data_IF_520124939017
#
_entry.id   IF_520124939017
#
_cell.length_a   1.000
_cell.length_b   1.000
_cell.length_c   1.000
_cell.angle_alpha   90.00
_cell.angle_beta   90.00
_cell.angle_gamma   90.00
#
_symmetry.space_group_name_H-M   'P 1'
#
loop_
_entity.id
_entity.type
_entity.pdbx_description
1 polymer ?
#
# COMPACT_ATOMS: atom_id res chain seq x y z
N UNK A 1 11.60 -7.06 3.75
CA UNK A 1 11.12 -6.98 2.73
C UNK A 1 11.77 -7.14 1.45
N UNK A 2 11.93 -7.73 0.99
CA UNK A 2 12.72 -7.88 -0.31
C UNK A 2 12.33 -6.76 -1.43
N UNK A 3 13.24 -6.03 -2.23
CA UNK A 3 12.78 -5.09 -3.38
C UNK A 3 11.40 -5.54 -4.18
N UNK A 4 11.70 -7.21 -4.86
CA UNK A 4 10.77 -7.65 -5.69
C UNK A 4 9.14 -7.61 -5.49
N UNK A 5 9.35 -7.74 -3.67
CA UNK A 5 8.26 -8.03 -2.85
C UNK A 5 7.25 -6.86 -2.70
N UNK A 6 8.09 -5.61 -2.47
CA UNK A 6 7.95 -4.07 -2.21
C UNK A 6 6.86 -3.98 -3.41
N UNK A 7 7.88 -4.01 -4.60
CA UNK A 7 7.59 -3.83 -6.09
C UNK A 7 5.91 -4.37 -6.38
N UNK A 8 5.76 -5.57 -5.93
CA UNK A 8 4.81 -5.95 -6.43
C UNK A 8 3.45 -5.33 -5.70
N UNK A 9 4.18 -5.08 -4.70
CA UNK A 9 2.54 -4.53 -3.53
C UNK A 9 2.53 -3.18 -4.36
N UNK A 10 3.34 -2.45 -4.29
CA UNK A 10 3.25 -1.18 -4.92
C UNK A 10 2.13 -1.18 -5.77
N UNK A 11 2.80 -2.00 -6.83
CA UNK A 11 2.08 -2.48 -8.38
C UNK A 11 0.48 -2.57 -8.08
N UNK A 12 0.10 -3.81 -6.90
CA UNK A 12 -1.07 -3.98 -6.96
C UNK A 12 -1.72 -2.97 -6.21
N UNK A 13 -1.22 -2.46 -5.33
CA UNK A 13 -2.39 -1.42 -4.40
C UNK A 13 -2.44 -0.18 -6.13
N UNK A 14 -1.44 0.12 -6.48
CA UNK A 14 -1.86 1.17 -7.82
C UNK A 14 -2.99 1.13 -8.84
N UNK A 15 -3.12 -0.58 -8.79
CA UNK A 15 -4.10 -1.08 -9.80
C UNK A 15 -5.31 -1.56 -8.86
N UNK A 16 -5.45 -1.55 -7.99
CA UNK A 16 -6.48 -2.11 -7.18
C UNK A 16 -7.65 -0.82 -6.39
N UNK A 17 -6.65 0.29 -6.48
CA UNK A 17 -6.73 2.00 -6.29
C UNK A 17 -7.10 2.69 -7.12
N UNK A 18 -6.84 2.20 -8.20
CA UNK A 18 -6.42 3.27 -9.35
C UNK A 18 -6.08 4.56 -8.95
N UNK A 19 -4.80 4.22 -8.85
CA UNK A 19 -4.51 5.45 -8.31
C UNK A 19 -3.16 5.77 -9.07
N UNK A 20 -3.34 7.27 -9.68
CA UNK A 20 -2.60 7.86 -10.61
C UNK A 20 -1.24 8.58 -9.88
N UNK A 21 -0.95 8.05 -9.25
CA UNK A 21 0.47 9.13 -8.20
C UNK A 21 1.15 7.62 -7.71
N UNK A 22 2.73 7.99 -7.44
CA UNK A 22 3.47 7.48 -7.07
C UNK A 22 3.60 7.11 -5.30
N UNK A 23 3.77 6.09 -4.64
CA UNK A 23 3.78 5.60 -3.59
C UNK A 23 4.76 4.98 -3.57
N UNK A 24 5.19 4.74 -1.72
CA UNK A 24 7.04 3.73 -1.16
C UNK A 24 5.61 3.38 0.11
N UNK A 25 6.44 2.40 0.61
CA UNK A 25 6.52 1.48 1.93
C UNK A 25 7.18 2.13 2.68
N UNK A 26 6.27 2.45 3.85
CA UNK A 26 7.52 2.98 4.60
C UNK A 26 7.69 2.09 5.99
N UNK A 27 6.70 1.28 5.92
CA UNK A 27 6.47 -0.02 7.01
C UNK A 27 5.58 -1.27 6.99
N UNK A 28 5.99 -1.96 7.68
CA UNK A 28 4.77 -3.29 7.30
C UNK A 28 5.02 -4.28 8.70
N UNK A 29 3.48 -4.49 9.15
CA UNK A 29 3.32 -5.10 10.34
C UNK A 29 2.29 -6.07 9.79
N UNK A 30 2.54 -7.27 9.62
CA UNK A 30 1.76 -8.54 9.55
C UNK A 30 1.13 -7.85 8.45
N UNK A 31 0.04 -7.48 7.93
CA UNK A 31 -1.39 -7.42 7.01
C UNK A 31 -1.57 -5.56 7.17
N UNK A 32 -0.46 -4.64 8.04
CA UNK A 32 -0.49 -3.71 7.76
C UNK A 32 0.06 -2.92 7.21
N UNK A 33 0.06 -2.05 5.96
CA UNK A 33 1.03 -1.40 5.47
C UNK A 33 1.04 -0.33 4.99
N UNK A 34 2.20 0.72 5.99
CA UNK A 34 1.78 1.98 6.02
C UNK A 34 2.77 2.33 4.32
N UNK A 35 2.13 3.55 3.95
CA UNK A 35 2.48 3.67 2.35
C UNK A 35 2.30 5.88 2.71
N UNK A 36 3.37 6.11 1.88
CA UNK A 36 3.49 7.19 1.68
C UNK A 36 3.40 7.45 0.65
N UNK A 37 2.22 8.78 -0.33
CA UNK A 37 1.99 9.02 -1.70
C UNK A 37 3.70 10.30 -1.88
N UNK A 38 3.22 10.82 -3.18
CA UNK A 38 4.45 11.29 -3.73
C UNK A 38 3.93 12.85 -3.38
N UNK A 39 2.71 12.85 -3.16
CA UNK A 39 2.37 14.08 -2.56
C UNK A 39 2.70 14.34 -1.01
N UNK A 40 3.77 13.40 0.18
CA UNK A 40 3.83 13.73 1.26
C UNK A 40 2.87 12.97 2.36
N UNK A 41 1.72 12.37 1.87
CA UNK A 41 0.58 12.22 2.93
C UNK A 41 0.62 10.46 3.46
N UNK A 42 0.61 10.07 4.50
CA UNK A 42 0.51 9.19 4.89
C UNK A 42 -0.49 8.04 4.95
N UNK A 43 -1.00 7.32 4.14
CA UNK A 43 -2.32 6.59 4.40
C UNK A 43 -1.50 4.69 4.83
N UNK A 44 -2.41 4.50 5.81
CA UNK A 44 -2.23 2.44 6.27
C UNK A 44 -3.05 1.86 5.18
N UNK A 45 -2.77 0.89 4.80
CA UNK A 45 -3.70 0.01 4.13
C UNK A 45 -3.52 -1.53 4.66
N UNK A 46 -4.88 -2.13 5.18
CA UNK A 46 -4.82 -3.38 5.50
C UNK A 46 -5.11 -4.35 4.40
N UNK A 47 -4.38 -5.54 4.38
CA UNK A 47 -4.35 -5.89 3.40
C UNK A 47 -5.35 -7.89 3.82
N UNK A 48 -6.36 -8.01 3.21
CA UNK A 48 -7.70 -8.85 3.56
C UNK A 48 -7.97 -9.85 2.06
N UNK A 49 -7.38 -10.95 2.02
CA UNK A 49 -7.14 -11.72 1.40
C UNK A 49 -6.25 -10.74 0.31
N UNK A 50 -6.76 -11.03 -1.01
CA UNK A 50 -6.19 -10.26 -2.09
C UNK A 50 -6.06 -8.85 -2.21
N UNK A 51 -6.83 -8.21 -1.41
CA UNK A 51 -7.40 -6.80 -1.80
C UNK A 51 -6.79 -5.84 -0.44
N UNK A 52 -6.46 -4.54 -0.80
CA UNK A 52 -6.33 -4.01 -0.03
C UNK A 52 -7.45 -2.84 0.40
N UNK A 53 -7.32 -2.16 1.73
CA UNK A 53 -8.44 -1.48 2.42
C UNK A 53 -7.74 -0.45 2.96
N UNK A 54 -7.95 0.98 2.32
CA UNK A 54 -7.79 1.56 3.65
C UNK A 54 -8.47 1.57 5.09
N UNK A 55 -7.47 1.54 6.10
CA UNK A 55 -8.21 0.83 7.34
C UNK A 55 -9.45 1.90 7.70
N UNK A 56 -9.66 2.97 7.49
CA UNK A 56 -10.64 3.68 7.88
C UNK A 56 -11.99 3.04 7.02
N UNK A 57 -11.80 2.24 6.27
CA UNK A 57 -12.78 1.98 5.79
C UNK A 57 -13.71 0.24 6.37
N UNK A 58 -12.59 -0.23 7.38
CA UNK A 58 -12.64 -1.04 7.91
C UNK A 58 -13.90 -1.38 9.62
#
# INVERSE_FOLDING_TARGET
MDAQEEKKIIEDLLKQRRLSYSIEILDVQGDKYTIRNNFGSTIVYIKKGENYYVEEEL
#
